data_IF_674573368751
#
_entry.id   IF_674573368751
#
_cell.length_a   1.000
_cell.length_b   1.000
_cell.length_c   1.000
_cell.angle_alpha   90.00
_cell.angle_beta   90.00
_cell.angle_gamma   90.00
#
_symmetry.space_group_name_H-M   'P 1'
#
loop_
_entity.id
_entity.type
_entity.pdbx_description
1 polymer ?
#
# COMPACT_ATOMS: atom_id res chain seq x y z
N UNK A 1 11.80 -3.11 -2.09
CA UNK A 1 12.72 -3.07 -0.70
C UNK A 1 12.03 -3.90 -0.13
N UNK A 2 13.20 -4.99 0.86
CA UNK A 2 12.70 -5.84 1.75
C UNK A 2 13.16 -5.40 3.63
N UNK A 3 12.47 -5.66 4.56
CA UNK A 3 12.88 -5.55 5.59
C UNK A 3 12.41 -6.64 6.55
N UNK A 4 13.07 -6.53 7.57
CA UNK A 4 12.83 -7.39 8.91
C UNK A 4 12.15 -6.89 9.66
N UNK A 5 10.98 -7.41 10.12
CA UNK A 5 9.97 -6.80 11.44
C UNK A 5 11.27 -7.27 13.01
N UNK A 6 11.52 -6.05 13.44
CA UNK A 6 12.32 -6.12 14.74
C UNK A 6 11.32 -5.82 15.94
N UNK A 7 10.49 -6.06 15.75
CA UNK A 7 9.40 -5.28 16.97
C UNK A 7 7.82 -5.21 16.24
N UNK A 8 7.16 -5.97 16.47
CA UNK A 8 5.95 -6.41 16.31
C UNK A 8 4.96 -5.99 17.81
N UNK A 9 3.92 -4.54 17.17
CA UNK A 9 2.66 -4.21 18.22
C UNK A 9 2.27 -5.08 18.77
N UNK A 10 1.13 -5.13 20.14
CA UNK A 10 0.93 -6.16 20.54
C UNK A 10 -0.79 -6.69 19.74
N UNK A 11 -1.16 -5.51 18.65
CA UNK A 11 -2.40 -6.05 17.47
C UNK A 11 -1.75 -5.50 16.56
N UNK A 12 -0.67 -6.29 15.58
CA UNK A 12 -0.20 -6.13 14.36
C UNK A 12 -0.24 -7.77 13.94
N UNK A 13 -0.28 -7.66 12.69
CA UNK A 13 0.12 -9.00 11.76
C UNK A 13 1.13 -9.29 11.50
N UNK A 14 1.82 -8.66 12.19
CA UNK A 14 3.66 -8.61 11.83
C UNK A 14 4.71 -9.44 12.89
N UNK A 15 4.93 -10.30 12.40
CA UNK A 15 5.73 -11.62 13.38
C UNK A 15 7.37 -10.84 13.18
N UNK A 16 7.85 -11.16 14.27
CA UNK A 16 9.32 -10.68 14.54
C UNK A 16 10.01 -11.68 14.38
N UNK A 17 11.39 -11.01 13.85
CA UNK A 17 11.83 -11.96 13.13
C UNK A 17 11.81 -12.01 11.38
N UNK A 18 10.30 -11.93 10.90
CA UNK A 18 10.37 -11.96 9.74
C UNK A 18 10.30 -11.00 9.05
N UNK A 19 10.65 -11.98 7.19
CA UNK A 19 10.71 -11.09 6.07
C UNK A 19 9.60 -10.02 5.11
N UNK A 20 9.63 -8.82 5.39
CA UNK A 20 8.12 -8.81 4.63
C UNK A 20 8.74 -7.80 3.28
N UNK A 21 8.19 -7.36 2.16
CA UNK A 21 7.97 -6.64 1.03
C UNK A 21 7.70 -4.92 1.94
N UNK A 22 8.39 -4.28 1.88
CA UNK A 22 8.09 -2.72 2.04
C UNK A 22 7.86 -1.73 0.94
N UNK A 23 7.00 -1.00 1.33
CA UNK A 23 6.67 0.14 0.03
C UNK A 23 6.63 1.21 1.16
N UNK A 24 7.25 2.43 0.55
CA UNK A 24 7.01 3.51 1.39
C UNK A 24 5.82 4.10 1.17
N UNK A 25 5.24 4.27 2.50
CA UNK A 25 3.92 5.36 2.23
C UNK A 25 4.07 6.47 3.22
N UNK A 26 4.14 7.26 2.46
CA UNK A 26 4.48 8.65 3.03
C UNK A 26 5.61 8.93 3.68
N UNK A 27 5.84 9.68 4.65
CA UNK A 27 6.85 10.37 5.04
C UNK A 27 7.39 9.40 6.16
N UNK A 28 6.59 8.87 7.09
CA UNK A 28 6.95 8.16 8.09
C UNK A 28 6.48 6.43 7.95
N UNK A 29 6.07 6.35 7.24
CA UNK A 29 5.33 4.68 6.75
C UNK A 29 6.18 3.69 5.75
N UNK A 30 5.89 2.32 6.12
CA UNK A 30 5.59 1.48 4.60
C UNK A 30 4.67 0.69 4.78
N UNK A 31 4.23 0.45 3.75
CA UNK A 31 3.62 -0.55 3.53
C UNK A 31 4.04 -1.73 3.55
N UNK A 32 3.24 -2.78 4.04
CA UNK A 32 3.59 -4.13 4.17
C UNK A 32 3.08 -4.95 3.48
N UNK A 33 3.88 -6.56 3.42
CA UNK A 33 3.17 -7.36 2.52
C UNK A 33 4.20 -8.37 2.60
N UNK A 34 3.41 -9.66 2.88
CA UNK A 34 4.08 -10.86 2.58
C UNK A 34 4.18 -11.49 0.86
N UNK A 35 3.97 -11.23 0.09
CA UNK A 35 4.16 -10.87 -1.54
C UNK A 35 4.91 -10.28 -1.82
N UNK A 36 5.04 -11.15 -2.94
CA UNK A 36 5.94 -9.79 -4.18
C UNK A 36 4.96 -8.84 -5.29
N UNK A 37 4.33 -8.73 -4.36
CA UNK A 37 3.06 -7.63 -5.12
C UNK A 37 2.43 -6.43 -4.26
N UNK A 38 2.99 -5.18 -5.05
CA UNK A 38 2.06 -4.12 -3.85
C UNK A 38 0.88 -3.82 -3.77
N UNK A 39 -0.03 -4.49 -4.34
CA UNK A 39 -1.46 -4.92 -4.05
C UNK A 39 -1.79 -5.83 -3.26
N UNK A 40 -0.56 -6.50 -2.23
CA UNK A 40 -1.08 -7.58 -1.32
C UNK A 40 -0.65 -6.85 -0.01
N UNK A 41 -0.65 -5.96 0.25
CA UNK A 41 -0.54 -5.18 1.10
C UNK A 41 -1.46 -5.40 2.52
N UNK A 42 -0.60 -5.61 3.64
CA UNK A 42 -2.16 -6.10 4.73
C UNK A 42 -2.29 -4.93 5.49
N UNK A 43 -1.42 -3.87 5.52
CA UNK A 43 -1.31 -2.63 6.55
C UNK A 43 0.00 -1.72 6.45
N UNK A 44 -0.62 -0.26 6.75
CA UNK A 44 0.49 0.34 7.17
C UNK A 44 1.30 1.24 8.36
N UNK A 45 2.47 0.30 8.23
CA UNK A 45 3.36 0.75 9.60
C UNK A 45 4.27 1.21 9.69
N UNK A 46 4.79 1.61 10.95
CA UNK A 46 5.68 2.78 10.63
C UNK A 46 7.28 2.00 11.01
N UNK A 47 8.32 3.05 10.05
CA UNK A 47 9.94 2.41 9.51
C UNK A 47 10.21 1.95 11.07
N UNK A 48 10.12 2.48 12.18
CA UNK A 48 10.98 2.18 13.24
C UNK A 48 10.64 1.23 13.44
N UNK A 49 9.98 0.07 13.02
CA UNK A 49 9.53 -1.38 13.31
C UNK A 49 10.25 -2.05 12.79
N UNK A 50 10.55 -2.02 11.40
CA UNK A 50 10.95 -2.41 10.67
C UNK A 50 12.93 -2.24 10.39
N UNK A 51 13.91 -3.07 10.17
CA UNK A 51 14.98 -2.67 9.37
C UNK A 51 15.28 -3.55 8.07
N UNK A 52 15.29 -2.28 7.15
CA UNK A 52 15.86 -2.74 6.09
C UNK A 52 16.96 -3.19 5.73
N UNK A 53 16.75 -4.75 4.58
CA UNK A 53 18.01 -5.75 4.43
C UNK A 53 18.17 -4.97 3.29
N UNK A 54 17.27 -5.28 1.87
CA UNK A 54 17.83 -4.79 0.88
C UNK A 54 17.24 -4.09 0.19
N UNK A 55 17.96 -2.80 0.07
CA UNK A 55 17.74 -1.79 -0.77
C UNK A 55 18.02 -1.47 -2.01
N UNK A 56 16.98 -2.12 -2.56
CA UNK A 56 16.76 -2.30 -4.28
C UNK A 56 16.22 -1.12 -4.16
N UNK A 57 17.02 -0.15 -4.87
CA UNK A 57 16.84 1.29 -5.05
C UNK A 57 16.42 1.01 -6.48
N UNK A 58 14.80 0.40 -6.98
CA UNK A 58 14.48 0.29 -8.52
C UNK A 58 13.64 1.66 -8.72
N UNK A 59 13.65 2.28 -9.26
CA UNK A 59 13.35 3.84 -9.28
C UNK A 59 11.88 3.14 -10.23
N UNK A 60 10.81 3.10 -9.70
CA UNK A 60 9.86 3.16 -10.44
C UNK A 60 8.70 3.90 -9.82
N UNK A 61 8.28 5.30 -10.28
CA UNK A 61 7.07 6.62 -9.99
C UNK A 61 5.71 5.35 -10.11
N UNK A 62 4.89 5.65 -9.41
CA UNK A 62 3.06 5.73 -9.73
C UNK A 62 2.43 4.35 -9.28
N UNK A 63 1.84 4.63 -7.96
CA UNK A 63 0.29 4.96 -8.32
C UNK A 63 0.22 6.19 -7.25
N UNK A 64 -0.18 7.27 -7.74
CA UNK A 64 -1.46 8.19 -7.49
C UNK A 64 -2.65 7.35 -7.26
N UNK A 65 -3.37 7.55 -6.66
CA UNK A 65 -4.73 8.09 -5.73
C UNK A 65 -5.35 7.84 -4.38
N UNK A 66 -5.55 8.52 -3.69
CA UNK A 66 -7.28 9.44 -3.62
C UNK A 66 -6.53 10.81 -2.24
N UNK A 67 -7.30 11.44 -3.18
CA UNK A 67 -8.00 12.75 -2.43
C UNK A 67 -8.31 13.56 -3.46
N UNK A 68 -10.04 13.28 -4.00
CA UNK A 68 -10.38 14.51 -4.57
C UNK A 68 -10.69 14.34 -6.40
N UNK A 69 -11.73 13.65 -6.39
CA UNK A 69 -12.52 14.39 -7.22
C UNK A 69 -13.76 14.22 -7.75
N UNK A 70 -15.09 15.13 -7.42
CA UNK A 70 -15.93 14.91 -7.68
C UNK A 70 -16.72 15.33 -8.95
N UNK A 71 -16.95 14.75 -9.33
CA UNK A 71 -17.93 14.19 -10.61
C UNK A 71 -18.03 13.14 -11.24
N UNK A 72 -19.10 12.40 -10.17
CA UNK A 72 -19.55 11.41 -10.83
C UNK A 72 -21.41 11.40 -10.85
N UNK A 73 -21.64 12.76 -11.63
CA UNK A 73 -22.94 12.94 -11.65
C UNK A 73 -22.75 13.48 -13.42
N UNK A 74 -22.53 12.47 -14.14
CA UNK A 74 -23.19 12.81 -15.35
C UNK A 74 -23.25 11.69 -16.05
N UNK A 75 -22.80 10.32 -16.07
CA UNK A 75 -22.77 9.14 -16.88
C UNK A 75 -23.74 7.92 -16.88
N UNK A 76 -25.32 8.25 -15.62
CA UNK A 76 -26.21 7.75 -15.83
C UNK A 76 -27.42 8.10 -15.89
N UNK A 77 -27.34 9.32 -17.12
CA UNK A 77 -29.02 9.61 -17.68
C UNK A 77 -28.62 8.91 -19.45
N UNK A 78 -27.85 8.26 -19.40
CA UNK A 78 -27.72 7.52 -20.80
C UNK A 78 -28.27 5.57 -21.22
N UNK A 79 -28.76 5.63 -20.17
CA UNK A 79 -29.44 4.11 -20.36
C UNK A 79 -30.92 4.01 -20.32
N UNK A 80 -31.49 5.43 -20.19
CA UNK A 80 -33.43 5.44 -19.77
C UNK A 80 -33.63 5.65 -20.72
N UNK A 81 -33.00 6.01 -22.21
CA UNK A 81 -34.26 7.30 -23.11
C UNK A 81 -33.75 6.16 -24.49
N UNK A 82 -33.39 5.17 -24.98
CA UNK A 82 -33.20 3.83 -25.94
C UNK A 82 -33.84 2.73 -25.83
N UNK A 83 -34.72 3.03 -24.82
CA UNK A 83 -35.61 2.05 -24.77
C UNK A 83 -37.27 2.32 -25.20
N UNK A 84 -37.14 2.20 -26.28
CA UNK A 84 -38.93 2.53 -27.43
C UNK A 84 -38.90 3.47 -27.88
#
# INVERSE_FOLDING_TARGET
MKGVCKEAPVNSNLVIDEEYYLTPHGSQGYLVSRFPSPLSHFGAYQKKYFKVIENEVENTLESKEDDKNQDYVQHLEQLDLFSF
#
